data_IF_849250417818
#
_entry.id   IF_849250417818
#
_cell.length_a   1.000
_cell.length_b   1.000
_cell.length_c   1.000
_cell.angle_alpha   90.00
_cell.angle_beta   90.00
_cell.angle_gamma   90.00
#
_symmetry.space_group_name_H-M   'P 1'
#
loop_
_entity.id
_entity.type
_entity.pdbx_description
1 polymer ?
#
# COMPACT_ATOMS: atom_id res chain seq x y z
N UNK A 1 50.85 -15.84 -10.13
CA UNK A 1 50.52 -14.60 -9.48
C UNK A 1 49.16 -14.55 -10.60
N UNK A 2 48.20 -14.56 -9.91
CA UNK A 2 46.93 -14.03 -10.77
C UNK A 2 46.39 -12.83 -9.51
N UNK A 3 46.81 -11.55 -9.88
CA UNK A 3 46.68 -10.27 -9.32
C UNK A 3 44.92 -9.96 -9.41
N UNK A 4 44.05 -9.88 -8.29
CA UNK A 4 42.67 -9.72 -8.87
C UNK A 4 42.45 -8.04 -8.70
N UNK A 5 41.69 -7.96 -9.75
CA UNK A 5 41.17 -6.50 -9.74
C UNK A 5 40.29 -6.36 -8.94
N UNK A 6 40.20 -5.17 -8.13
CA UNK A 6 39.32 -4.68 -6.74
C UNK A 6 38.12 -4.22 -7.35
N UNK A 7 37.22 -4.67 -7.07
CA UNK A 7 35.67 -4.09 -7.40
C UNK A 7 35.65 -2.36 -6.88
N UNK A 8 35.69 -1.35 -7.03
CA UNK A 8 35.73 -0.17 -6.83
C UNK A 8 33.75 0.28 -6.27
N UNK A 9 34.27 0.09 -4.62
CA UNK A 9 32.57 0.20 -4.52
C UNK A 9 32.06 1.65 -4.96
N UNK A 10 31.27 1.98 -5.51
CA UNK A 10 30.65 2.97 -5.34
C UNK A 10 29.95 3.94 -4.32
N UNK A 11 30.78 4.55 -4.54
CA UNK A 11 30.19 6.32 -3.62
C UNK A 11 28.62 6.33 -3.33
N UNK A 12 28.07 5.91 -2.56
CA UNK A 12 26.30 6.66 -2.30
C UNK A 12 26.59 8.05 -2.77
N UNK A 13 25.77 8.34 -4.01
CA UNK A 13 25.47 9.73 -4.02
C UNK A 13 24.60 10.28 -3.52
N UNK A 14 24.83 10.63 -2.23
CA UNK A 14 24.16 11.59 -1.10
C UNK A 14 23.45 12.89 -2.18
N UNK A 15 22.66 12.79 -2.52
CA UNK A 15 21.67 13.93 -3.03
C UNK A 15 20.99 14.87 -1.75
N UNK A 16 21.59 15.78 -1.88
CA UNK A 16 20.88 16.87 -0.73
C UNK A 16 19.36 16.45 -0.88
N UNK A 17 18.73 16.14 0.36
CA UNK A 17 17.18 16.42 0.74
C UNK A 17 16.37 17.75 -0.21
N UNK A 18 15.60 17.36 -0.87
CA UNK A 18 14.63 18.69 -1.92
C UNK A 18 14.77 19.18 -0.90
N UNK A 19 14.75 21.16 -0.90
CA UNK A 19 14.58 22.51 0.19
C UNK A 19 12.94 21.80 0.25
N UNK A 20 12.14 21.85 0.94
CA UNK A 20 10.67 21.96 1.30
C UNK A 20 10.23 23.09 1.17
N UNK A 21 9.67 23.87 -0.27
CA UNK A 21 8.65 24.83 -0.30
C UNK A 21 7.56 24.84 0.35
N UNK A 22 7.04 26.00 0.72
CA UNK A 22 5.76 26.53 2.12
C UNK A 22 5.88 25.36 2.71
N UNK A 23 6.82 25.13 4.19
CA UNK A 23 6.72 24.20 5.50
C UNK A 23 5.67 24.40 6.00
N UNK A 24 4.67 25.50 5.70
CA UNK A 24 3.86 25.73 6.80
C UNK A 24 2.43 25.92 6.40
N UNK A 25 2.36 25.30 4.80
CA UNK A 25 0.88 25.04 4.06
C UNK A 25 0.43 23.77 4.93
N UNK A 26 -1.13 24.29 5.74
CA UNK A 26 -1.34 23.14 6.16
C UNK A 26 -2.43 21.98 5.21
N UNK A 27 -2.26 21.26 5.78
CA UNK A 27 -2.75 19.79 4.84
C UNK A 27 -4.14 19.37 5.32
N UNK A 28 -4.14 19.45 6.70
CA UNK A 28 -5.19 19.41 7.95
C UNK A 28 -5.58 20.51 8.52
N UNK A 29 -6.53 20.72 8.72
CA UNK A 29 -6.64 21.91 9.37
C UNK A 29 -6.87 21.49 10.72
N UNK A 30 -6.87 22.44 11.63
CA UNK A 30 -7.03 21.88 13.16
C UNK A 30 -8.60 21.59 13.28
N UNK A 31 -9.15 20.88 14.61
CA UNK A 31 -9.99 20.16 15.00
C UNK A 31 -10.07 20.13 16.80
N UNK A 32 -11.01 20.01 16.90
CA UNK A 32 -11.33 19.73 18.61
C UNK A 32 -10.71 18.69 19.23
N UNK A 33 -9.82 18.07 18.20
CA UNK A 33 -9.13 16.46 18.27
C UNK A 33 -7.63 16.01 18.21
N UNK A 34 -7.27 17.39 17.38
CA UNK A 34 -5.67 17.32 16.99
C UNK A 34 -5.12 18.93 16.53
N UNK A 35 -4.51 19.24 16.32
CA UNK A 35 -3.57 20.66 15.95
C UNK A 35 -3.50 20.47 14.78
N UNK A 36 -3.06 21.95 13.51
CA UNK A 36 -3.63 21.79 12.11
C UNK A 36 -1.89 20.90 12.08
N UNK A 37 -1.87 19.65 10.91
CA UNK A 37 -0.81 19.35 10.29
C UNK A 37 -0.30 20.44 8.92
N UNK A 38 0.49 20.86 8.54
CA UNK A 38 1.70 21.09 7.77
C UNK A 38 1.89 19.96 7.14
N UNK A 39 2.54 21.15 6.04
CA UNK A 39 3.66 20.19 5.18
C UNK A 39 4.80 19.79 5.85
N UNK A 40 5.16 20.62 6.83
CA UNK A 40 6.49 20.12 7.63
C UNK A 40 6.20 19.23 8.36
N UNK A 41 5.55 19.19 8.91
CA UNK A 41 4.63 17.72 9.55
C UNK A 41 4.57 16.72 8.94
N UNK A 42 4.28 16.55 7.37
CA UNK A 42 4.23 15.66 6.76
C UNK A 42 5.77 15.06 6.46
N UNK A 43 6.73 15.80 6.20
CA UNK A 43 7.78 15.48 5.99
C UNK A 43 8.35 15.01 7.02
N UNK A 44 8.26 15.46 7.92
CA UNK A 44 9.03 14.95 9.59
C UNK A 44 8.27 13.86 9.54
N UNK A 45 7.26 12.99 9.49
CA UNK A 45 6.35 12.12 9.63
C UNK A 45 6.93 11.03 8.84
N UNK A 46 7.46 11.09 7.48
CA UNK A 46 8.17 10.27 6.61
C UNK A 46 9.70 9.88 6.80
N UNK A 47 10.26 10.91 7.36
CA UNK A 47 11.72 10.58 8.49
C UNK A 47 11.48 9.69 9.27
N UNK A 48 10.43 10.03 9.89
CA UNK A 48 10.45 9.03 11.53
C UNK A 48 10.05 7.17 10.48
N UNK A 49 9.21 7.52 10.11
CA UNK A 49 8.69 5.85 9.54
C UNK A 49 9.69 5.34 8.45
N UNK A 50 10.54 5.84 7.16
CA UNK A 50 11.10 5.82 6.61
C UNK A 50 11.99 4.59 6.73
N UNK A 51 12.57 4.13 7.58
CA UNK A 51 13.49 2.40 8.04
C UNK A 51 12.10 1.70 8.35
N UNK A 52 10.74 1.98 8.57
CA UNK A 52 9.82 1.23 8.25
C UNK A 52 9.41 0.98 7.51
N UNK A 53 8.81 1.79 6.72
CA UNK A 53 8.21 2.22 5.42
C UNK A 53 8.64 1.64 4.43
N UNK A 54 9.52 1.49 3.87
CA UNK A 54 10.53 1.72 2.80
C UNK A 54 11.14 0.25 2.29
N UNK A 55 11.07 -0.82 3.40
CA UNK A 55 11.20 -2.57 2.89
C UNK A 55 9.70 -3.01 2.10
N UNK A 56 8.68 -2.05 2.94
CA UNK A 56 7.37 -3.08 1.96
C UNK A 56 7.16 -1.82 0.90
N UNK A 57 7.25 -0.71 0.85
CA UNK A 57 7.36 0.24 -0.56
C UNK A 57 8.23 0.53 -1.13
N UNK A 58 9.45 -0.03 -1.51
CA UNK A 58 10.84 0.46 -1.71
C UNK A 58 10.31 -0.35 -3.10
N UNK A 59 10.94 0.09 -4.30
CA UNK A 59 11.36 -0.68 -5.53
C UNK A 59 10.09 -1.54 -5.78
N UNK A 60 8.65 -0.83 -5.69
CA UNK A 60 7.71 -1.13 -6.57
C UNK A 60 7.08 0.16 -6.90
N UNK A 61 5.97 -0.27 -7.80
CA UNK A 61 4.69 0.53 -8.52
C UNK A 61 4.32 1.30 -7.31
N UNK A 62 4.44 2.39 -7.50
CA UNK A 62 3.54 3.07 -6.31
C UNK A 62 2.56 3.62 -7.01
N UNK A 63 0.78 3.73 -6.96
CA UNK A 63 0.32 4.99 -6.77
C UNK A 63 -0.12 6.10 -5.72
N UNK A 64 0.17 7.17 -5.70
CA UNK A 64 -0.48 8.19 -4.90
C UNK A 64 -1.35 8.77 -4.50
N UNK A 65 -2.20 8.98 -3.73
CA UNK A 65 -2.90 10.09 -3.61
C UNK A 65 -2.81 11.36 -2.74
N UNK A 66 -2.50 12.44 -3.70
CA UNK A 66 -2.15 13.67 -3.02
C UNK A 66 -3.35 14.60 -3.05
N UNK A 67 -3.34 15.83 -1.68
CA UNK A 67 -3.85 17.05 -2.03
C UNK A 67 -3.13 17.86 -1.30
N UNK A 68 -2.54 18.59 -3.02
CA UNK A 68 -1.79 19.60 -2.93
C UNK A 68 -2.08 20.83 -2.04
N UNK A 69 -3.68 21.39 -1.84
CA UNK A 69 -4.54 22.07 -1.14
C UNK A 69 -5.05 21.96 -0.14
N UNK A 70 -4.67 20.62 0.63
CA UNK A 70 -5.05 19.54 1.83
C UNK A 70 -6.62 19.14 1.45
N UNK A 71 -7.22 18.40 2.95
CA UNK A 71 -8.28 17.55 2.91
C UNK A 71 -9.42 17.96 2.03
N UNK A 72 -9.75 19.27 2.27
CA UNK A 72 -10.61 20.03 1.93
C UNK A 72 -10.65 20.27 -0.21
N UNK A 73 -9.53 20.10 -0.61
CA UNK A 73 -8.61 20.34 -1.90
C UNK A 73 -9.20 19.60 -2.96
N UNK A 74 -8.73 19.44 -4.30
CA UNK A 74 -9.07 18.18 -4.98
C UNK A 74 -8.12 17.46 -4.85
N UNK A 75 -8.64 16.07 -4.54
CA UNK A 75 -7.61 14.70 -4.81
C UNK A 75 -7.28 14.50 -6.00
N UNK A 76 -5.72 14.12 -6.39
CA UNK A 76 -5.16 13.63 -7.51
C UNK A 76 -4.80 12.25 -7.36
N UNK A 77 -5.00 10.88 -8.07
CA UNK A 77 -4.83 9.99 -7.92
C UNK A 77 -3.69 9.79 -9.21
N UNK A 78 -2.05 9.63 -8.75
CA UNK A 78 -0.93 9.74 -9.35
C UNK A 78 0.11 8.62 -9.66
N UNK A 79 0.20 8.05 -10.76
CA UNK A 79 0.31 6.62 -10.84
C UNK A 79 2.06 7.48 -11.80
N UNK A 80 1.49 8.14 -12.70
CA UNK A 80 3.14 8.41 -13.44
C UNK A 80 3.95 9.66 -12.85
N UNK A 81 5.15 9.84 -13.09
CA UNK A 81 5.75 10.77 -12.75
C UNK A 81 5.44 12.28 -13.27
N UNK A 82 5.31 13.39 -12.67
CA UNK A 82 4.97 14.47 -13.22
C UNK A 82 6.28 15.78 -13.49
N UNK A 83 6.22 16.76 -14.46
CA UNK A 83 7.21 17.71 -13.74
C UNK A 83 7.19 18.70 -12.55
N UNK A 84 8.18 18.68 -12.03
CA UNK A 84 8.33 19.15 -10.28
C UNK A 84 8.28 18.12 -9.65
N UNK A 85 8.07 17.08 -9.96
CA UNK A 85 8.02 15.77 -8.74
C UNK A 85 9.40 15.00 -9.31
N UNK A 86 10.19 15.34 -8.18
CA UNK A 86 11.45 14.34 -8.67
C UNK A 86 11.85 12.80 -7.89
N UNK A 87 11.31 11.88 -8.30
CA UNK A 87 10.85 10.27 -7.78
C UNK A 87 10.95 9.93 -8.82
N UNK A 88 12.04 8.84 -8.80
CA UNK A 88 12.53 7.61 -9.40
C UNK A 88 10.91 7.40 -10.17
N UNK A 89 11.37 6.67 -11.04
CA UNK A 89 10.35 6.11 -12.14
C UNK A 89 10.44 4.40 -12.55
N UNK A 90 9.81 3.55 -12.76
CA UNK A 90 10.12 2.46 -12.98
C UNK A 90 9.39 2.07 -14.08
N UNK A 91 10.32 1.66 -15.57
CA UNK A 91 9.20 0.93 -16.44
C UNK A 91 8.53 -0.08 -16.73
N UNK A 92 7.59 -0.38 -16.74
CA UNK A 92 6.50 -1.68 -16.55
C UNK A 92 6.58 -2.43 -18.19
N UNK A 93 6.95 -3.37 -18.26
CA UNK A 93 6.76 -4.07 -20.14
C UNK A 93 5.31 -4.42 -20.25
N UNK A 94 4.70 -3.77 -21.12
CA UNK A 94 3.28 -3.57 -21.87
C UNK A 94 2.89 -2.25 -21.45
N UNK A 95 2.86 -1.31 -20.53
CA UNK A 95 2.60 -0.18 -20.29
C UNK A 95 2.78 1.21 -20.82
N UNK A 96 2.26 2.28 -21.35
CA UNK A 96 2.69 2.85 -21.78
C UNK A 96 3.91 4.02 -21.10
N UNK A 97 3.41 4.09 -19.81
CA UNK A 97 4.51 5.21 -19.17
C UNK A 97 5.09 4.34 -18.00
N UNK A 98 5.99 5.21 -17.54
CA UNK A 98 6.57 4.69 -16.46
C UNK A 98 5.67 5.11 -14.94
N UNK A 99 5.61 3.80 -14.09
CA UNK A 99 5.09 4.23 -12.60
C UNK A 99 5.81 5.09 -11.70
N UNK A 100 5.69 5.98 -10.97
CA UNK A 100 6.48 6.20 -9.88
C UNK A 100 7.24 5.00 -8.97
N UNK A 101 8.49 5.20 -8.09
CA UNK A 101 8.74 4.06 -7.37
C UNK A 101 9.21 4.94 -6.37
N UNK A 102 9.88 4.29 -5.14
CA UNK A 102 10.51 4.63 -4.20
C UNK A 102 11.95 4.02 -3.69
N UNK A 103 13.07 4.35 -3.49
CA UNK A 103 14.12 3.87 -3.60
C UNK A 103 15.15 4.11 -2.09
N UNK A 104 14.33 5.52 -1.58
CA UNK A 104 15.13 6.03 -0.56
C UNK A 104 14.47 6.88 0.41
N UNK A 105 14.97 7.01 1.67
CA UNK A 105 14.06 8.53 2.29
C UNK A 105 14.26 9.83 1.68
N UNK A 106 15.24 10.46 1.01
CA UNK A 106 14.80 11.20 0.07
C UNK A 106 14.01 11.50 -0.50
N UNK A 107 13.02 9.83 -1.35
CA UNK A 107 11.96 10.24 -1.74
C UNK A 107 10.98 10.39 -1.14
N UNK A 108 11.07 9.61 0.19
CA UNK A 108 9.99 9.95 1.10
C UNK A 108 9.73 11.71 1.22
N UNK A 109 10.80 12.33 1.24
CA UNK A 109 11.15 13.97 1.32
C UNK A 109 10.24 14.70 -0.06
N UNK A 110 10.42 13.81 -1.08
CA UNK A 110 10.18 14.49 -2.26
C UNK A 110 8.23 14.27 -2.80
N UNK A 111 7.87 12.82 -1.56
CA UNK A 111 6.23 13.17 -1.32
C UNK A 111 5.81 13.47 -0.70
N UNK A 112 6.39 14.16 0.40
CA UNK A 112 5.99 15.60 1.34
C UNK A 112 5.98 16.66 0.83
N UNK A 113 6.52 16.86 -0.64
CA UNK A 113 6.95 18.51 -1.19
C UNK A 113 5.77 18.15 -2.03
N UNK A 114 5.07 17.07 -2.86
CA UNK A 114 4.27 16.80 -3.38
C UNK A 114 2.78 16.71 -2.79
N UNK A 115 2.84 16.66 -1.68
CA UNK A 115 1.50 16.92 -0.84
C UNK A 115 0.65 15.25 -0.56
N UNK A 116 1.64 14.00 -1.11
CA UNK A 116 1.43 12.92 -1.06
C UNK A 116 1.09 12.15 0.81
N UNK A 117 -0.35 11.88 0.48
CA UNK A 117 -1.17 11.73 1.60
C UNK A 117 -0.99 9.83 1.76
N UNK A 118 -1.07 9.43 0.87
CA UNK A 118 -1.33 7.79 0.69
C UNK A 118 -0.48 7.61 -0.16
N UNK A 119 0.05 6.24 0.16
CA UNK A 119 1.17 5.81 -0.68
C UNK A 119 0.23 4.10 -1.30
N UNK A 120 -0.22 3.89 -2.38
CA UNK A 120 -0.62 2.48 -2.80
C UNK A 120 0.32 2.09 -3.53
N UNK A 121 1.12 0.86 -2.97
CA UNK A 121 2.31 0.17 -3.91
C UNK A 121 1.72 -1.01 -4.36
N UNK A 122 2.26 -1.69 -5.25
CA UNK A 122 1.35 -2.72 -5.81
C UNK A 122 2.07 -4.10 -4.97
N UNK A 123 1.51 -5.36 -5.65
CA UNK A 123 1.65 -5.96 -4.50
C UNK A 123 3.03 -7.22 -5.44
N UNK A 124 3.58 -6.81 -6.06
CA UNK A 124 4.87 -7.55 -6.83
C UNK A 124 5.74 -6.52 -6.65
N UNK A 125 6.88 -7.35 -7.35
CA UNK A 125 8.44 -6.93 -7.67
C UNK A 125 8.73 -6.08 -8.66
N UNK A 126 9.53 -5.33 -9.15
CA UNK A 126 9.44 -4.00 -10.40
C UNK A 126 9.70 -4.81 -11.05
N UNK A 127 10.25 -6.01 -11.50
CA UNK A 127 11.58 -7.20 -12.04
C UNK A 127 10.21 -8.30 -12.58
N UNK A 128 9.83 -8.43 -11.76
CA UNK A 128 8.46 -9.15 -11.59
C UNK A 128 6.72 -9.15 -11.50
N UNK A 129 6.45 -7.96 -12.49
CA UNK A 129 4.99 -7.13 -12.98
C UNK A 129 4.10 -8.01 -12.32
N UNK A 130 4.41 -9.59 -13.53
CA UNK A 130 3.19 -9.98 -13.52
C UNK A 130 3.04 -11.60 -12.25
N UNK A 131 3.72 -11.42 -11.61
CA UNK A 131 3.80 -12.27 -10.07
C UNK A 131 3.79 -11.47 -8.97
N UNK A 132 2.41 -11.88 -8.37
CA UNK A 132 2.39 -11.42 -6.86
C UNK A 132 3.10 -11.65 -6.02
N UNK A 133 3.57 -10.92 -5.02
CA UNK A 133 4.41 -11.47 -3.97
C UNK A 133 3.47 -11.54 -2.58
N UNK A 134 2.50 -11.16 -2.76
CA UNK A 134 1.64 -11.17 -1.27
C UNK A 134 -0.04 -11.10 -1.75
N UNK A 135 -0.67 -11.72 -0.88
CA UNK A 135 -2.15 -11.24 -0.68
C UNK A 135 -2.45 -10.62 0.13
N UNK A 136 -3.65 -9.42 -0.27
CA UNK A 136 -4.41 -8.55 0.74
C UNK A 136 -5.59 -8.89 0.90
N UNK A 137 -5.76 -8.97 1.64
CA UNK A 137 -7.38 -9.12 2.11
C UNK A 137 -8.14 -7.69 2.93
N UNK A 138 -8.82 -6.79 2.58
CA UNK A 138 -9.46 -5.43 3.11
C UNK A 138 -10.15 -5.50 3.59
N UNK A 139 -10.42 -5.54 4.66
CA UNK A 139 -11.52 -5.85 5.35
C UNK A 139 -12.25 -4.67 6.31
N UNK A 140 -13.24 -4.51 4.73
CA UNK A 140 -13.92 -2.71 4.75
C UNK A 140 -15.29 -2.59 5.37
N UNK A 141 -15.52 -2.03 7.16
CA UNK A 141 -16.82 -2.65 7.79
C UNK A 141 -17.87 -1.59 7.15
N UNK A 142 -19.05 -2.01 7.39
CA UNK A 142 -20.13 -1.14 7.26
C UNK A 142 -19.79 0.45 8.29
N UNK A 143 -20.99 1.26 8.11
CA UNK A 143 -20.95 2.37 9.20
C UNK A 143 -20.83 1.87 10.74
N UNK A 144 -22.06 0.99 10.87
CA UNK A 144 -22.44 0.79 12.00
C UNK A 144 -21.44 -0.34 12.69
N UNK A 145 -20.30 -0.81 12.17
CA UNK A 145 -19.87 -1.34 13.23
C UNK A 145 -18.84 -1.02 13.79
N UNK A 146 -17.71 -1.25 15.06
CA UNK A 146 -16.87 -0.65 15.68
C UNK A 146 -15.72 -1.58 15.31
N UNK A 147 -14.70 -1.13 15.46
CA UNK A 147 -13.04 -1.19 15.52
C UNK A 147 -13.15 -2.69 16.15
N UNK A 148 -13.36 -3.16 17.38
CA UNK A 148 -13.85 -4.50 17.85
C UNK A 148 -13.90 -5.81 16.64
N UNK A 149 -15.03 -5.67 16.01
CA UNK A 149 -16.04 -5.98 14.88
C UNK A 149 -14.84 -6.44 13.80
N UNK A 150 -14.43 -5.63 13.42
CA UNK A 150 -13.46 -5.52 12.32
C UNK A 150 -11.68 -6.43 12.59
N UNK A 151 -11.43 -6.34 14.06
CA UNK A 151 -10.24 -7.04 14.98
C UNK A 151 -10.70 -8.90 15.08
N UNK A 152 -12.08 -8.74 15.12
CA UNK A 152 -12.37 -9.90 15.68
C UNK A 152 -12.91 -11.21 14.23
N UNK A 153 -13.20 -10.86 12.94
CA UNK A 153 -12.76 -10.50 11.70
C UNK A 153 -11.79 -10.80 10.90
N UNK A 154 -10.59 -9.77 11.65
CA UNK A 154 -9.14 -10.08 11.26
C UNK A 154 -9.22 -11.50 11.70
N UNK A 155 -9.12 -11.92 12.93
CA UNK A 155 -8.65 -12.94 13.99
C UNK A 155 -9.34 -14.34 13.15
N UNK A 156 -10.50 -14.12 12.52
CA UNK A 156 -11.39 -15.11 12.16
C UNK A 156 -10.74 -15.68 10.41
N UNK A 157 -10.57 -14.50 9.52
CA UNK A 157 -9.62 -14.92 8.41
C UNK A 157 -8.62 -15.35 8.56
N UNK A 158 -7.46 -14.37 9.79
CA UNK A 158 -6.20 -15.61 10.27
C UNK A 158 -6.68 -16.59 10.42
N UNK A 159 -7.52 -17.42 11.26
CA UNK A 159 -7.60 -19.18 11.28
C UNK A 159 -7.53 -19.62 10.50
N UNK A 160 -8.77 -19.13 9.54
CA UNK A 160 -8.81 -19.57 8.30
C UNK A 160 -7.67 -20.16 7.68
N UNK A 161 -7.00 -18.76 7.34
CA UNK A 161 -5.38 -18.93 6.22
C UNK A 161 -4.44 -19.96 6.86
N UNK A 162 -4.30 -19.73 8.71
CA UNK A 162 -3.10 -20.83 9.16
C UNK A 162 -3.95 -22.29 9.13
N UNK A 163 -4.96 -22.29 9.04
CA UNK A 163 -5.41 -23.84 8.79
C UNK A 163 -4.95 -24.56 7.06
N UNK A 164 -4.53 -23.23 6.61
CA UNK A 164 -4.39 -23.56 5.07
C UNK A 164 -2.92 -23.47 4.97
N UNK A 165 -2.14 -23.41 6.16
CA UNK A 165 -0.43 -23.39 6.25
C UNK A 165 0.05 -21.78 5.84
N UNK A 166 -1.39 -20.79 5.40
CA UNK A 166 -0.46 -19.68 5.62
C UNK A 166 0.25 -18.64 6.49
N UNK A 167 1.23 -18.10 6.68
CA UNK A 167 1.40 -17.36 7.29
C UNK A 167 1.16 -15.38 7.01
N UNK A 168 0.34 -15.05 8.30
CA UNK A 168 -0.53 -13.89 8.31
C UNK A 168 0.43 -12.58 9.01
N UNK A 169 -0.11 -11.44 8.28
CA UNK A 169 0.33 -9.93 8.99
C UNK A 169 -0.78 -9.24 9.01
N UNK A 170 -0.92 -8.52 9.71
CA UNK A 170 -2.03 -7.54 10.10
C UNK A 170 -1.69 -5.81 9.91
N UNK A 171 -2.51 -4.95 9.28
CA UNK A 171 -1.67 -3.91 8.63
C UNK A 171 -3.28 -3.06 9.22
N UNK A 172 -2.92 -1.62 9.65
CA UNK A 172 -4.10 -0.85 9.83
C UNK A 172 -3.78 -0.07 8.65
N UNK A 173 -4.80 0.45 7.92
CA UNK A 173 -5.12 1.48 6.96
C UNK A 173 -4.86 2.70 7.12
N UNK A 174 -5.49 3.20 8.36
CA UNK A 174 -5.64 4.56 8.92
C UNK A 174 -7.11 5.15 8.84
N UNK A 175 -8.17 3.95 8.55
CA UNK A 175 -9.34 4.42 8.30
C UNK A 175 -9.76 3.36 9.36
N UNK A 176 -10.99 2.98 8.82
CA UNK A 176 -11.91 2.07 9.51
C UNK A 176 -11.57 0.11 9.74
N UNK A 177 -10.86 0.25 9.04
CA UNK A 177 -10.75 -0.93 8.15
C UNK A 177 -9.28 -1.43 8.76
N UNK A 178 -8.74 -3.12 8.54
CA UNK A 178 -7.69 -3.48 8.57
C UNK A 178 -7.35 -3.95 7.29
N UNK A 179 -5.75 -4.85 6.59
CA UNK A 179 -5.41 -5.66 5.90
C UNK A 179 -5.14 -6.68 6.64
N UNK A 180 -5.57 -7.85 6.09
CA UNK A 180 -4.83 -8.76 6.70
C UNK A 180 -3.81 -9.51 5.29
N UNK A 181 -2.91 -9.34 5.92
CA UNK A 181 -1.50 -9.61 4.28
C UNK A 181 -0.83 -11.33 4.43
N UNK A 182 -0.73 -11.45 3.35
CA UNK A 182 -0.42 -13.15 3.07
C UNK A 182 1.29 -13.06 1.75
N UNK A 183 2.13 -13.23 2.66
CA UNK A 183 3.47 -13.20 1.26
C UNK A 183 3.06 -14.73 1.00
N UNK A 184 3.60 -14.24 -0.51
CA UNK A 184 3.76 -15.14 -1.05
C UNK A 184 4.70 -16.08 -1.06
N UNK A 185 5.27 -17.09 -0.76
CA UNK A 185 6.57 -17.46 -0.83
C UNK A 185 6.50 -18.97 -1.29
N UNK A 186 6.39 -19.28 -2.77
CA UNK A 186 6.12 -20.22 -3.44
C UNK A 186 7.87 -21.16 -4.32
N UNK A 187 7.54 -22.07 -4.74
CA UNK A 187 9.04 -22.41 -5.57
C UNK A 187 8.75 -22.00 -6.50
N UNK A 188 10.09 -21.37 -6.87
CA UNK A 188 10.07 -20.33 -7.85
C UNK A 188 9.59 -20.51 -9.52
N UNK A 189 10.02 -22.15 -9.07
CA UNK A 189 9.49 -22.88 -10.55
C UNK A 189 8.04 -22.35 -11.30
N UNK A 190 7.07 -22.23 -10.28
CA UNK A 190 5.61 -22.00 -10.58
C UNK A 190 5.05 -21.29 -10.00
N UNK A 191 5.47 -19.46 -9.72
CA UNK A 191 4.64 -18.54 -9.15
C UNK A 191 3.66 -18.84 -9.55
N UNK A 192 2.45 -18.11 -8.85
CA UNK A 192 1.02 -17.75 -9.31
C UNK A 192 0.93 -16.72 -9.60
N UNK A 193 0.36 -16.82 -10.73
CA UNK A 193 -0.18 -15.24 -11.64
C UNK A 193 -1.20 -14.49 -10.93
N UNK A 194 -1.87 -13.20 -11.39
CA UNK A 194 -2.77 -12.51 -10.63
C UNK A 194 -4.20 -12.97 -10.93
N UNK A 195 -4.85 -13.56 -11.52
CA UNK A 195 -5.83 -14.38 -11.64
C UNK A 195 -5.83 -15.51 -10.84
N UNK A 196 -4.91 -16.27 -10.37
CA UNK A 196 -4.77 -17.56 -9.23
C UNK A 196 -4.95 -17.02 -8.26
N UNK A 197 -4.12 -15.72 -7.89
CA UNK A 197 -3.96 -14.87 -6.52
C UNK A 197 -5.42 -14.34 -6.17
N UNK A 198 -6.20 -13.98 -7.27
CA UNK A 198 -7.53 -13.31 -7.49
C UNK A 198 -8.53 -14.35 -7.15
N UNK A 199 -8.58 -15.33 -7.63
CA UNK A 199 -9.36 -16.56 -7.86
C UNK A 199 -9.16 -16.65 -6.06
N UNK A 200 -7.71 -17.11 -5.26
CA UNK A 200 -8.24 -17.83 -4.62
C UNK A 200 -8.41 -16.92 -2.99
N UNK A 201 -8.07 -15.79 -3.25
CA UNK A 201 -9.30 -14.67 -2.29
C UNK A 201 -10.27 -14.59 -2.56
N UNK A 202 -11.02 -14.20 -3.42
CA UNK A 202 -12.21 -14.49 -4.22
C UNK A 202 -12.92 -15.78 -3.14
N UNK A 203 -12.23 -16.84 -3.41
CA UNK A 203 -12.97 -18.40 -2.88
C UNK A 203 -12.22 -18.31 -1.24
N UNK A 204 -11.70 -17.80 -0.27
CA UNK A 204 -11.38 -17.09 0.43
C UNK A 204 -12.46 -16.81 1.45
N UNK A 205 -12.91 -15.40 0.13
CA UNK A 205 -13.94 -14.45 1.22
C UNK A 205 -15.47 -14.97 0.92
N UNK A 206 -15.51 -15.82 -0.30
CA UNK A 206 -16.74 -15.98 -0.70
C UNK A 206 -17.01 -17.41 0.23
N UNK A 207 -15.84 -18.18 0.86
CA UNK A 207 -15.89 -19.28 2.23
C UNK A 207 -16.48 -18.50 3.47
N UNK A 208 -15.97 -17.79 4.02
CA UNK A 208 -16.16 -16.66 4.80
C UNK A 208 -18.21 -16.30 5.18
N UNK A 209 -17.80 -15.68 3.97
CA UNK A 209 -19.47 -14.82 3.56
C UNK A 209 -20.35 -15.91 3.15
N UNK A 210 -20.39 -17.41 3.54
CA UNK A 210 -21.10 -18.49 3.33
C UNK A 210 -21.53 -18.93 4.62
N UNK A 211 -19.67 -19.20 5.30
CA UNK A 211 -20.07 -19.91 6.66
C UNK A 211 -20.52 -18.96 7.99
N UNK A 212 -20.41 -17.70 7.67
CA UNK A 212 -20.28 -16.12 8.82
C UNK A 212 -21.63 -15.27 7.91
N UNK A 213 -22.66 -15.86 7.25
CA UNK A 213 -23.39 -14.68 6.11
C UNK A 213 -23.92 -13.59 7.09
N UNK A 214 -24.30 -13.22 8.21
CA UNK A 214 -24.70 -12.45 8.85
C UNK A 214 -23.24 -11.42 9.14
N UNK A 215 -22.09 -11.83 9.33
CA UNK A 215 -20.80 -11.09 9.41
C UNK A 215 -20.24 -10.90 8.27
N UNK A 216 -20.32 -11.27 7.34
CA UNK A 216 -19.27 -10.98 6.24
C UNK A 216 -19.50 -10.82 4.64
N UNK A 217 -19.14 -10.36 4.09
CA UNK A 217 -19.94 -10.46 2.68
C UNK A 217 -18.68 -10.12 1.53
N UNK A 218 -18.85 -10.95 0.30
CA UNK A 218 -17.80 -10.96 -0.72
C UNK A 218 -18.18 -9.84 -2.08
N UNK A 219 -19.31 -9.14 -1.58
CA UNK A 219 -19.89 -8.11 -2.73
C UNK A 219 -19.42 -6.72 -2.59
N UNK A 220 -18.92 -6.02 -3.62
CA UNK A 220 -18.98 -4.74 -3.62
C UNK A 220 -20.33 -3.75 -3.49
N UNK A 221 -21.36 -4.76 -3.87
CA UNK A 221 -22.71 -3.99 -3.37
C UNK A 221 -22.82 -3.29 -2.11
N UNK A 222 -23.07 -1.72 -1.86
CA UNK A 222 -23.10 -1.23 -0.51
C UNK A 222 -24.56 -1.70 -0.27
N UNK A 223 -25.89 -1.76 -0.42
CA UNK A 223 -26.91 -2.63 -0.32
C UNK A 223 -26.66 -3.75 0.25
N UNK A 224 -25.88 -4.74 0.39
CA UNK A 224 -25.90 -5.93 0.48
C UNK A 224 -24.48 -6.03 2.15
N UNK A 225 -24.22 -4.90 2.40
CA UNK A 225 -23.09 -4.63 3.81
C UNK A 225 -23.62 -4.14 4.39
N UNK A 226 -24.97 -3.60 5.03
CA UNK A 226 -25.36 -3.03 5.84
C UNK A 226 -25.13 -4.11 6.98
N UNK A 227 -24.59 -3.22 8.06
CA UNK A 227 -24.09 -4.49 9.23
C UNK A 227 -23.22 -5.74 9.04
N UNK A 228 -22.29 -5.24 7.93
CA UNK A 228 -21.15 -6.70 7.53
C UNK A 228 -20.46 -5.77 7.35
N UNK A 229 -18.82 -6.81 7.39
CA UNK A 229 -17.98 -6.42 6.64
C UNK A 229 -17.48 -7.25 5.41
N UNK A 230 -17.08 -6.17 4.71
CA UNK A 230 -16.57 -6.86 3.31
C UNK A 230 -15.42 -6.91 3.44
N UNK A 231 -14.83 -8.82 2.56
CA UNK A 231 -13.80 -8.92 2.40
C UNK A 231 -13.42 -8.51 1.15
N UNK A 232 -12.89 -7.46 0.99
CA UNK A 232 -12.22 -6.94 -0.15
C UNK A 232 -10.86 -7.39 -0.61
N UNK A 233 -11.20 -8.60 -1.58
CA UNK A 233 -10.06 -9.29 -2.35
C UNK A 233 -9.49 -8.91 -4.07
N UNK A 234 -10.15 -7.90 -4.26
CA UNK A 234 -10.14 -6.86 -5.32
C UNK A 234 -8.34 -6.32 -5.37
N UNK A 235 -7.74 -6.28 -4.30
CA UNK A 235 -6.81 -5.96 -4.51
C UNK A 235 -5.73 -6.49 -4.91
N UNK A 236 -5.97 -8.02 -4.98
CA UNK A 236 -5.25 -9.08 -5.84
C UNK A 236 -5.22 -9.05 -7.23
N UNK A 237 -5.56 -8.27 -8.39
CA UNK A 237 -4.97 -8.35 -9.17
C UNK A 237 -4.36 -7.35 -9.74
N UNK A 238 -4.07 -7.48 -11.26
CA UNK A 238 -2.70 -6.89 -11.59
C UNK A 238 -3.09 -5.46 -12.06
N UNK A 239 -1.84 -4.56 -11.22
CA UNK A 239 -1.84 -3.18 -11.02
C UNK A 239 -2.81 -2.61 -9.85
N UNK A 240 -3.99 -3.84 -9.35
CA UNK A 240 -4.50 -3.12 -8.17
C UNK A 240 -3.49 -2.48 -7.10
N UNK A 241 -4.07 -1.57 -6.09
CA UNK A 241 -3.01 -1.74 -5.04
C UNK A 241 -3.80 -1.29 -3.69
N UNK A 242 -2.89 -1.26 -2.76
CA UNK A 242 -3.59 -1.18 -1.41
C UNK A 242 -2.67 -0.30 -0.48
N UNK A 243 -3.44 0.22 0.44
CA UNK A 243 -2.46 1.67 0.92
C UNK A 243 -1.20 0.84 1.46
N UNK A 244 -0.40 1.36 1.91
CA UNK A 244 0.78 0.94 2.60
C UNK A 244 0.76 1.18 4.15
#
# INVERSE_FOLDING_TARGET
EVRGKGKAKAKPVTKAPPSLSKPDKVLWPETDEHDAVTKADLAAYYDLVAERLLPHAANRPVSLVRLPDGLEGQRFFQRHGMKGMDLPTIKIAGDKQPYVTLESAEDLQALAQAAALELHPWGCRPNEPEIPDRLIFDLDPDEGLDFGDVVDAAKTLRGLLEALGATTFIKTTGGKGLHVLVPITGPKAKPPSWDEAKSFTQSIAAALAHEEPERFVATMSKAKRKGRIFVDYLRNGRSATAVA
#
